data_IF_712092292981
#
_entry.id   IF_712092292981
#
_cell.length_a   1.000
_cell.length_b   1.000
_cell.length_c   1.000
_cell.angle_alpha   90.00
_cell.angle_beta   90.00
_cell.angle_gamma   90.00
#
_symmetry.space_group_name_H-M   'P 1'
#
loop_
_entity.id
_entity.type
_entity.pdbx_description
1 polymer ?
#
# COMPACT_ATOMS: atom_id res chain seq x y z
N UNK A 1 -11.84 -6.63 -37.79
CA UNK A 1 -13.38 -7.82 -37.43
C UNK A 1 -13.85 -6.22 -36.89
N UNK A 2 -15.24 -6.14 -37.25
CA UNK A 2 -16.01 -5.41 -36.32
C UNK A 2 -15.63 -4.87 -34.68
N UNK A 3 -15.86 -3.76 -34.11
CA UNK A 3 -15.53 -3.94 -33.02
C UNK A 3 -16.57 -4.81 -31.92
N UNK A 4 -17.95 -4.53 -32.52
CA UNK A 4 -19.40 -5.72 -31.56
C UNK A 4 -18.62 -7.25 -31.94
N UNK A 5 -18.00 -7.50 -33.15
CA UNK A 5 -17.85 -9.34 -33.48
C UNK A 5 -16.25 -9.02 -32.56
N UNK A 6 -15.77 -8.37 -32.07
CA UNK A 6 -14.21 -8.54 -31.40
C UNK A 6 -14.77 -8.72 -30.13
N UNK A 7 -15.88 -7.89 -29.91
CA UNK A 7 -16.43 -7.69 -28.02
C UNK A 7 -16.74 -9.12 -27.95
N UNK A 8 -17.60 -9.99 -28.63
CA UNK A 8 -18.38 -10.74 -28.49
C UNK A 8 -17.35 -12.75 -28.37
N UNK A 9 -16.30 -12.05 -29.40
CA UNK A 9 -15.48 -13.14 -29.62
C UNK A 9 -14.39 -12.86 -28.11
N UNK A 10 -13.92 -12.07 -28.10
CA UNK A 10 -13.37 -11.60 -26.42
C UNK A 10 -14.06 -12.37 -24.87
N UNK A 11 -15.51 -11.70 -24.84
CA UNK A 11 -16.13 -12.28 -24.02
C UNK A 11 -16.28 -14.00 -23.89
N UNK A 12 -16.71 -14.72 -25.27
CA UNK A 12 -16.57 -16.02 -25.46
C UNK A 12 -15.18 -16.59 -25.00
N UNK A 13 -14.13 -16.11 -25.31
CA UNK A 13 -12.70 -16.44 -25.09
C UNK A 13 -12.37 -16.53 -23.94
N UNK A 14 -12.93 -15.46 -23.24
CA UNK A 14 -12.97 -15.17 -21.70
C UNK A 14 -13.49 -16.15 -20.58
N UNK A 15 -14.65 -16.41 -21.05
CA UNK A 15 -15.49 -17.22 -20.13
C UNK A 15 -15.26 -19.04 -20.97
N UNK A 16 -14.08 -19.51 -21.64
CA UNK A 16 -13.58 -20.70 -21.76
C UNK A 16 -12.56 -20.61 -21.12
N UNK A 17 -11.52 -19.33 -21.35
CA UNK A 17 -10.56 -19.38 -20.04
C UNK A 17 -10.97 -19.57 -18.94
N UNK A 18 -11.88 -18.85 -18.49
CA UNK A 18 -12.64 -19.07 -16.65
C UNK A 18 -12.71 -20.37 -16.54
N UNK A 19 -13.43 -21.26 -17.40
CA UNK A 19 -13.73 -22.59 -16.98
C UNK A 19 -12.39 -23.55 -16.84
N UNK A 20 -11.57 -23.03 -17.25
CA UNK A 20 -10.21 -23.99 -17.50
C UNK A 20 -9.67 -24.44 -15.83
N UNK A 21 -9.23 -25.57 -15.18
CA UNK A 21 -8.62 -25.50 -14.55
C UNK A 21 -7.31 -25.66 -14.59
N UNK A 22 -6.57 -25.40 -14.04
CA UNK A 22 -5.17 -25.20 -13.95
C UNK A 22 -4.59 -26.64 -14.14
N UNK A 23 -4.63 -27.27 -13.65
CA UNK A 23 -4.18 -28.68 -13.33
C UNK A 23 -4.39 -29.85 -14.34
N UNK A 24 -5.46 -29.41 -15.59
CA UNK A 24 -5.97 -30.09 -16.52
C UNK A 24 -5.56 -29.69 -17.92
N UNK A 25 -4.88 -28.14 -17.76
CA UNK A 25 -4.63 -27.57 -19.10
C UNK A 25 -3.40 -28.28 -19.71
N UNK A 26 -3.52 -28.25 -21.26
CA UNK A 26 -2.31 -28.29 -21.95
C UNK A 26 -1.84 -26.86 -22.15
N UNK A 27 -1.14 -26.36 -21.20
CA UNK A 27 -0.68 -25.32 -21.41
C UNK A 27 -0.15 -24.45 -23.18
N UNK A 28 0.72 -25.44 -23.53
CA UNK A 28 1.03 -25.37 -24.78
C UNK A 28 0.01 -25.21 -26.07
N UNK A 29 -0.95 -25.77 -25.33
CA UNK A 29 -2.33 -25.05 -26.53
C UNK A 29 -2.63 -23.77 -26.14
N UNK A 30 -2.37 -23.07 -25.43
CA UNK A 30 -3.10 -21.09 -25.08
C UNK A 30 -1.61 -20.50 -25.58
N UNK A 31 -0.71 -20.87 -26.07
CA UNK A 31 0.98 -20.15 -26.83
C UNK A 31 -0.08 -19.24 -27.43
N UNK A 32 -1.26 -19.59 -28.78
CA UNK A 32 -1.15 -18.84 -29.42
C UNK A 32 -1.88 -17.38 -29.26
N UNK A 33 -2.70 -18.12 -28.34
CA UNK A 33 -4.02 -17.34 -27.71
C UNK A 33 -3.07 -16.15 -26.66
N UNK A 34 -2.54 -16.56 -26.09
CA UNK A 34 -1.50 -15.74 -24.82
C UNK A 34 -0.59 -14.65 -26.14
N UNK A 35 -0.11 -15.09 -27.17
CA UNK A 35 0.52 -14.07 -27.69
C UNK A 35 -0.53 -13.19 -28.66
N UNK A 36 -1.54 -13.56 -28.94
CA UNK A 36 -2.26 -12.56 -29.81
C UNK A 36 -3.04 -11.42 -29.29
N UNK A 37 -2.94 -11.54 -27.61
CA UNK A 37 -3.97 -11.11 -26.68
C UNK A 37 -2.73 -10.19 -26.08
N UNK A 38 -1.41 -9.92 -26.26
CA UNK A 38 -0.40 -9.03 -25.83
C UNK A 38 -0.13 -8.20 -27.27
N UNK A 39 -0.88 -8.45 -28.66
CA UNK A 39 -0.73 -7.38 -29.55
C UNK A 39 -1.78 -5.84 -29.06
N UNK A 40 -0.85 -5.03 -29.21
CA UNK A 40 -0.60 -3.45 -28.94
C UNK A 40 -2.64 -2.88 -29.36
N UNK A 41 -3.05 -3.27 -30.78
CA UNK A 41 -4.38 -2.91 -30.87
C UNK A 41 -5.19 -3.56 -30.05
N UNK A 42 -5.33 -4.05 -29.04
CA UNK A 42 -5.90 -4.31 -28.05
C UNK A 42 -5.61 -4.05 -26.91
N UNK A 43 -4.35 -3.98 -26.09
CA UNK A 43 -3.97 -3.58 -25.09
C UNK A 43 -4.71 -1.80 -25.35
N UNK A 44 -4.16 -1.40 -26.33
CA UNK A 44 -4.21 0.30 -26.30
C UNK A 44 -5.87 0.40 -27.31
N UNK A 45 -6.82 -0.12 -26.89
CA UNK A 45 -7.72 -0.48 -27.85
C UNK A 45 -8.80 1.07 -27.62
N UNK A 46 -9.22 1.58 -28.61
CA UNK A 46 -10.17 2.89 -28.39
C UNK A 46 -11.54 2.28 -26.72
N UNK A 47 -11.97 1.16 -27.91
CA UNK A 47 -13.19 0.75 -26.91
C UNK A 47 -12.87 0.10 -25.54
N UNK A 48 -13.96 0.19 -24.67
CA UNK A 48 -13.15 0.17 -23.18
C UNK A 48 -14.02 -1.26 -22.60
N UNK A 49 -15.18 -1.60 -23.45
CA UNK A 49 -15.42 -3.49 -23.47
C UNK A 49 -14.06 -4.40 -24.11
N UNK A 50 -13.65 -3.29 -25.10
CA UNK A 50 -12.15 -4.46 -25.35
C UNK A 50 -10.99 -4.45 -24.77
N UNK A 51 -10.56 -3.46 -24.24
CA UNK A 51 -9.93 -2.90 -22.79
C UNK A 51 -10.01 -4.32 -21.84
N UNK A 52 -10.61 -4.13 -21.18
CA UNK A 52 -10.98 -5.40 -20.12
C UNK A 52 -11.44 -6.28 -20.14
N UNK A 53 -12.18 -6.71 -21.06
CA UNK A 53 -12.32 -7.78 -21.94
C UNK A 53 -11.19 -8.81 -21.96
N UNK A 54 -9.99 -7.93 -22.67
CA UNK A 54 -8.48 -8.31 -22.91
C UNK A 54 -7.78 -8.33 -21.52
N UNK A 55 -7.64 -7.65 -20.69
CA UNK A 55 -7.44 -8.04 -19.49
C UNK A 55 -7.89 -8.77 -18.34
N UNK A 56 -9.28 -9.54 -18.53
CA UNK A 56 -9.25 -10.60 -18.14
C UNK A 56 -9.07 -11.38 -18.98
N UNK A 57 -9.23 -11.84 -20.19
CA UNK A 57 -8.53 -13.10 -20.59
C UNK A 57 -6.98 -13.09 -20.23
N UNK A 58 -5.99 -11.85 -20.48
CA UNK A 58 -4.88 -11.61 -19.75
C UNK A 58 -4.57 -12.52 -18.19
N UNK A 59 -5.81 -11.97 -17.29
CA UNK A 59 -5.40 -12.74 -16.08
C UNK A 59 -5.58 -13.94 -15.58
N UNK A 60 -7.00 -14.57 -16.57
CA UNK A 60 -7.28 -16.22 -16.87
C UNK A 60 -5.53 -16.72 -17.60
N UNK A 61 -4.69 -16.04 -18.44
CA UNK A 61 -3.39 -17.24 -18.79
C UNK A 61 -2.46 -16.95 -17.85
N UNK A 62 -2.57 -15.80 -17.33
CA UNK A 62 -1.28 -15.63 -15.57
C UNK A 62 -1.86 -16.96 -14.66
N UNK A 63 -2.80 -16.58 -14.68
CA UNK A 63 -3.57 -18.02 -14.02
C UNK A 63 -3.36 -19.27 -14.44
N UNK A 64 -3.76 -19.68 -15.26
CA UNK A 64 -3.46 -20.66 -15.96
C UNK A 64 -1.98 -21.38 -16.49
N UNK A 65 -1.15 -20.48 -16.53
CA UNK A 65 0.45 -20.38 -16.71
C UNK A 65 1.15 -20.34 -15.72
N UNK A 66 0.48 -19.65 -14.16
CA UNK A 66 1.13 -20.01 -12.85
C UNK A 66 1.44 -21.32 -12.29
N UNK A 67 2.79 -21.22 -12.22
CA UNK A 67 4.24 -20.24 -11.33
C UNK A 67 4.54 -19.60 -12.37
N UNK A 68 5.15 -19.92 -13.51
CA UNK A 68 5.50 -19.80 -14.96
C UNK A 68 4.69 -19.04 -15.63
N UNK A 69 5.11 -17.41 -15.58
CA UNK A 69 4.37 -16.31 -16.58
C UNK A 69 4.85 -16.58 -18.11
N UNK A 70 3.69 -16.80 -19.25
CA UNK A 70 4.43 -17.10 -20.76
C UNK A 70 5.27 -15.76 -20.96
N UNK A 71 5.28 -14.63 -20.59
CA UNK A 71 5.42 -13.24 -20.69
C UNK A 71 7.04 -13.09 -20.45
N UNK A 72 7.49 -12.56 -21.62
CA UNK A 72 8.74 -11.82 -20.79
C UNK A 72 8.64 -10.29 -19.81
N UNK A 73 9.74 -9.97 -18.88
CA UNK A 73 9.49 -8.57 -18.19
C UNK A 73 8.74 -7.28 -18.98
N UNK A 74 9.38 -7.01 -20.30
CA UNK A 74 8.85 -6.05 -21.06
C UNK A 74 7.16 -6.38 -21.45
N UNK A 75 6.61 -7.24 -21.61
CA UNK A 75 5.58 -7.71 -22.33
C UNK A 75 4.37 -7.81 -21.40
N UNK A 76 5.06 -8.16 -19.71
CA UNK A 76 4.76 -7.88 -18.64
C UNK A 76 4.23 -6.63 -18.05
N UNK A 77 4.88 -5.98 -18.42
CA UNK A 77 4.99 -4.35 -17.88
C UNK A 77 3.62 -3.88 -19.03
N UNK A 78 3.59 -4.13 -20.33
CA UNK A 78 2.34 -3.79 -21.08
C UNK A 78 1.27 -4.44 -20.24
N UNK A 79 1.46 -5.74 -20.13
CA UNK A 79 -0.18 -6.60 -19.27
C UNK A 79 -0.50 -5.50 -18.15
N UNK A 80 0.48 -5.23 -16.66
CA UNK A 80 0.10 -4.54 -15.95
C UNK A 80 -0.24 -3.64 -15.92
N UNK A 81 0.55 -2.29 -17.19
CA UNK A 81 0.15 -1.43 -17.13
C UNK A 81 -1.73 -1.05 -18.00
N UNK A 82 -1.64 -1.85 -18.60
CA UNK A 82 -3.38 -2.89 -18.85
C UNK A 82 -4.04 -2.78 -17.54
N UNK A 83 -3.56 -3.27 -16.64
CA UNK A 83 -4.36 -3.89 -16.01
C UNK A 83 -4.48 -2.63 -14.89
N UNK A 84 -3.78 -1.63 -14.65
CA UNK A 84 -3.85 -0.58 -13.60
C UNK A 84 -4.64 0.38 -13.98
N UNK A 85 -4.53 0.62 -15.53
CA UNK A 85 -5.90 1.57 -16.16
C UNK A 85 -6.72 0.96 -16.08
N UNK A 86 -7.14 0.03 -15.81
CA UNK A 86 -8.46 -0.80 -15.69
C UNK A 86 -9.19 -0.97 -14.75
N UNK A 87 -8.27 -1.22 -13.51
CA UNK A 87 -8.56 -1.38 -12.28
C UNK A 87 -9.18 0.05 -11.64
N UNK A 88 -8.65 1.52 -12.15
CA UNK A 88 -9.42 3.23 -11.90
C UNK A 88 -10.86 2.28 -12.06
N UNK A 89 -11.09 1.47 -12.58
CA UNK A 89 -12.85 1.82 -12.76
C UNK A 89 -13.34 0.75 -12.02
N UNK A 90 -12.72 -0.05 -10.49
CA UNK A 90 -13.36 -0.58 -9.48
C UNK A 90 -14.28 0.02 -8.76
N UNK A 91 -14.35 1.62 -8.65
CA UNK A 91 -14.92 1.94 -7.70
C UNK A 91 -16.63 2.30 -8.62
N UNK A 92 -16.86 2.33 -9.84
CA UNK A 92 -17.67 2.76 -10.62
C UNK A 92 -18.66 1.62 -10.50
N UNK A 93 -19.30 1.45 -9.77
CA UNK A 93 -20.62 0.22 -9.33
C UNK A 93 -21.58 0.25 -10.23
N UNK A 94 -22.04 1.15 -10.98
CA UNK A 94 -23.02 1.09 -11.96
C UNK A 94 -22.39 1.26 -13.28
N UNK A 95 -21.04 1.21 -13.75
CA UNK A 95 -21.08 1.35 -15.12
C UNK A 95 -21.13 -0.06 -15.61
N UNK A 96 -21.51 -0.38 -17.04
CA UNK A 96 -21.94 -1.63 -17.55
C UNK A 96 -21.11 -2.77 -17.52
N UNK A 97 -19.92 -2.04 -17.99
CA UNK A 97 -18.77 -3.31 -17.53
C UNK A 97 -18.13 -3.30 -15.94
N UNK A 98 -18.73 -3.16 -15.36
CA UNK A 98 -18.39 -2.92 -13.70
C UNK A 98 -18.32 -4.61 -13.47
N UNK A 99 -19.10 -5.51 -14.01
CA UNK A 99 -18.53 -7.28 -13.69
C UNK A 99 -17.22 -7.58 -14.21
N UNK A 100 -16.89 -7.16 -15.19
CA UNK A 100 -15.27 -7.15 -15.48
C UNK A 100 -14.58 -6.46 -14.75
N UNK A 101 -14.89 -6.07 -14.73
CA UNK A 101 -13.52 -4.68 -13.22
C UNK A 101 -13.53 -5.62 -12.24
N UNK A 102 -14.43 -5.62 -11.73
CA UNK A 102 -14.05 -6.94 -10.12
C UNK A 102 -13.88 -7.88 -11.06
N UNK A 103 -14.13 -8.57 -11.83
CA UNK A 103 -13.64 -9.84 -12.12
C UNK A 103 -11.92 -10.03 -12.32
N UNK A 104 -11.43 -8.63 -12.89
CA UNK A 104 -10.58 -8.68 -13.21
C UNK A 104 -9.54 -8.46 -11.70
N UNK A 105 -9.97 -8.07 -11.01
CA UNK A 105 -9.60 -7.27 -9.31
C UNK A 105 -9.61 -8.88 -8.72
N UNK A 106 -10.68 -9.53 -8.82
CA UNK A 106 -10.88 -10.76 -7.77
C UNK A 106 -9.96 -12.21 -8.13
N UNK A 107 -9.41 -12.07 -9.56
CA UNK A 107 -8.61 -12.68 -10.34
C UNK A 107 -7.36 -12.58 -9.91
N UNK A 108 -6.66 -11.34 -10.00
CA UNK A 108 -5.22 -11.01 -9.18
C UNK A 108 -5.11 -10.89 -7.97
N UNK A 109 -5.83 -10.49 -6.85
CA UNK A 109 -6.25 -10.85 -5.59
C UNK A 109 -6.00 -12.91 -5.28
N UNK A 110 -7.01 -13.26 -5.64
CA UNK A 110 -7.42 -14.90 -5.55
C UNK A 110 -5.42 -15.36 -6.02
N UNK A 111 -5.33 -15.20 -7.03
CA UNK A 111 -4.56 -15.85 -7.49
C UNK A 111 -3.39 -15.39 -7.75
N UNK A 112 -3.09 -14.12 -6.76
CA UNK A 112 -1.92 -13.16 -6.42
C UNK A 112 -0.75 -13.08 -7.62
N UNK A 113 -0.96 -12.96 -8.84
CA UNK A 113 -0.26 -12.44 -10.08
C UNK A 113 0.07 -11.66 -9.75
N UNK A 114 -0.57 -10.68 -9.02
CA UNK A 114 -0.33 -9.39 -8.92
C UNK A 114 1.23 -8.82 -8.37
N UNK A 115 1.93 -9.85 -7.90
CA UNK A 115 3.20 -9.87 -6.79
C UNK A 115 4.28 -9.78 -8.69
N UNK A 116 3.75 -10.25 -9.72
CA UNK A 116 4.87 -10.49 -10.76
C UNK A 116 5.28 -9.13 -11.16
N UNK A 117 4.61 -8.00 -10.35
CA UNK A 117 4.50 -6.45 -10.71
C UNK A 117 5.65 -5.89 -9.97
N UNK A 118 6.12 -6.70 -8.85
CA UNK A 118 7.38 -6.08 -8.34
C UNK A 118 8.66 -5.83 -8.93
N UNK A 119 8.85 -7.21 -9.44
CA UNK A 119 10.18 -7.62 -9.91
C UNK A 119 10.12 -6.86 -11.41
N UNK A 120 9.23 -6.03 -11.93
CA UNK A 120 9.54 -5.26 -13.19
C UNK A 120 10.40 -4.03 -13.34
N UNK A 121 10.56 -3.98 -14.50
CA UNK A 121 11.95 -2.68 -14.57
C UNK A 121 10.93 -0.86 -14.04
N UNK A 122 9.87 -1.15 -14.48
CA UNK A 122 9.22 0.12 -13.93
C UNK A 122 8.23 0.19 -12.87
N UNK A 123 8.44 -0.83 -11.70
CA UNK A 123 7.35 -1.41 -10.96
C UNK A 123 7.12 -0.08 -9.65
N UNK A 124 7.72 0.79 -9.46
CA UNK A 124 7.43 1.76 -8.77
C UNK A 124 6.22 2.77 -9.32
N UNK A 125 6.42 3.02 -10.34
CA UNK A 125 5.20 3.56 -11.58
C UNK A 125 4.13 3.28 -11.35
N UNK A 126 3.74 1.73 -12.06
CA UNK A 126 2.72 0.70 -11.96
C UNK A 126 2.21 0.76 -10.57
N UNK A 127 2.90 0.37 -9.21
CA UNK A 127 2.61 0.34 -7.97
C UNK A 127 1.89 1.85 -7.53
N UNK A 128 2.76 2.80 -7.84
CA UNK A 128 1.88 3.81 -7.29
C UNK A 128 0.62 4.30 -7.90
N UNK A 129 0.52 4.03 -9.38
CA UNK A 129 -0.49 4.20 -9.79
C UNK A 129 -1.88 3.65 -9.32
N UNK A 130 -1.50 2.03 -8.99
CA UNK A 130 -2.40 1.20 -8.54
C UNK A 130 -2.61 1.68 -7.49
N UNK A 131 -2.23 2.28 -6.41
CA UNK A 131 -2.40 2.50 -4.93
C UNK A 131 -3.11 3.89 -4.68
N UNK A 132 -2.80 5.19 -5.98
CA UNK A 132 -3.53 6.01 -6.05
C UNK A 132 -4.87 5.70 -6.73
N UNK A 133 -5.08 4.74 -7.88
CA UNK A 133 -6.28 3.96 -7.99
C UNK A 133 -7.69 3.72 -7.21
N UNK A 134 -7.13 3.00 -6.33
CA UNK A 134 -7.57 2.45 -5.47
C UNK A 134 -7.73 2.83 -3.88
N UNK A 135 -6.97 4.20 -3.29
CA UNK A 135 -7.64 5.04 -2.55
C UNK A 135 -8.28 6.05 -3.30
N UNK A 136 -8.54 6.39 -4.77
CA UNK A 136 -9.37 7.32 -4.91
C UNK A 136 -10.81 6.77 -5.23
N UNK A 137 -10.96 5.54 -5.73
CA UNK A 137 -11.59 4.40 -5.64
C UNK A 137 -12.80 4.09 -5.07
N UNK A 138 -12.10 4.20 -3.39
CA UNK A 138 -12.61 3.27 -2.01
C UNK A 138 -13.75 4.56 -1.08
N UNK A 139 -14.67 4.30 -1.94
CA UNK A 139 -15.54 5.32 -1.23
C UNK A 139 -16.45 4.27 -0.20
N UNK A 140 -17.01 4.81 1.49
CA UNK A 140 -18.03 4.27 1.82
C UNK A 140 -18.77 3.22 1.53
N UNK A 141 -19.15 3.44 0.52
CA UNK A 141 -20.08 2.92 -0.30
C UNK A 141 -20.34 1.77 -1.30
N UNK A 142 -18.54 1.42 -1.25
CA UNK A 142 -17.83 0.71 -2.04
C UNK A 142 -18.46 -0.67 -1.34
N UNK A 143 -18.98 -1.79 -2.45
CA UNK A 143 -19.26 -3.09 -2.12
C UNK A 143 -18.09 -3.65 -1.16
N UNK A 144 -18.21 -4.86 -0.02
CA UNK A 144 -17.50 -4.80 0.75
C UNK A 144 -16.31 -5.94 0.03
N UNK A 145 -17.10 -6.96 -1.08
CA UNK A 145 -15.88 -8.07 -1.35
C UNK A 145 -14.71 -6.71 -2.46
N UNK A 146 -15.22 -6.06 -2.69
CA UNK A 146 -14.34 -4.90 -3.81
C UNK A 146 -13.40 -4.11 -2.69
N UNK A 147 -13.29 -3.65 -1.81
CA UNK A 147 -13.01 -3.23 -0.85
C UNK A 147 -11.72 -4.37 -0.14
N UNK A 148 -12.10 -5.60 0.14
CA UNK A 148 -11.63 -7.07 0.75
C UNK A 148 -10.57 -7.03 -0.55
N UNK A 149 -10.78 -7.37 -2.23
CA UNK A 149 -10.05 -7.46 -2.62
C UNK A 149 -8.67 -6.78 -2.82
N UNK A 150 -9.07 -5.23 -3.00
CA UNK A 150 -8.48 -4.05 -3.01
C UNK A 150 -7.57 -4.05 -1.98
N UNK A 151 -7.45 -4.64 -0.95
CA UNK A 151 -7.12 -4.44 0.20
C UNK A 151 -5.79 -5.74 0.18
N UNK A 152 -6.38 -7.06 0.18
CA UNK A 152 -5.47 -7.90 -0.30
C UNK A 152 -4.62 -7.65 -1.44
N UNK A 153 -4.77 -7.47 -2.53
CA UNK A 153 -3.65 -6.81 -3.19
C UNK A 153 -2.69 -5.62 -2.91
N UNK A 154 -3.17 -4.69 -1.94
CA UNK A 154 -2.45 -3.65 -1.75
C UNK A 154 -1.19 -4.34 -0.25
N UNK A 155 -2.00 -5.16 0.40
CA UNK A 155 -1.38 -5.90 1.64
C UNK A 155 -0.21 -6.64 0.70
N UNK A 156 -0.61 -7.81 -0.36
CA UNK A 156 0.75 -8.48 -0.91
C UNK A 156 1.95 -7.89 -1.52
N UNK A 157 1.85 -6.36 -2.56
CA UNK A 157 2.88 -5.84 -3.08
C UNK A 157 3.49 -5.21 -1.72
N UNK A 158 2.80 -4.53 -1.12
CA UNK A 158 3.75 -4.26 0.53
C UNK A 158 4.27 -5.39 1.12
N UNK A 159 3.90 -6.38 1.36
CA UNK A 159 4.61 -7.74 1.78
C UNK A 159 5.96 -7.65 0.72
N UNK A 160 5.56 -7.96 -0.67
CA UNK A 160 6.57 -8.62 -1.38
C UNK A 160 7.58 -7.56 -1.89
N UNK A 161 7.21 -6.51 -1.28
CA UNK A 161 7.93 -4.86 -2.40
C UNK A 161 9.53 -4.72 -1.26
N UNK A 162 10.60 -4.83 -1.79
CA UNK A 162 11.67 -4.37 -1.35
C UNK A 162 11.81 -3.37 -0.40
N UNK A 163 11.42 -2.44 -1.00
CA UNK A 163 11.85 -1.16 -1.18
C UNK A 163 10.08 -0.55 -0.80
N UNK A 164 9.66 0.05 -0.13
CA UNK A 164 8.18 0.48 -0.05
C UNK A 164 8.82 2.35 -0.48
N UNK A 165 7.79 2.58 -1.75
CA UNK A 165 8.98 3.89 -2.22
C UNK A 165 7.86 5.14 -1.17
N UNK A 166 9.71 6.21 -1.65
CA UNK A 166 9.13 7.18 -0.54
C UNK A 166 8.20 8.01 -0.52
N UNK A 167 7.03 8.04 -1.37
CA UNK A 167 5.83 8.46 -1.23
C UNK A 167 4.79 7.64 -0.32
N UNK A 168 5.67 6.80 0.86
CA UNK A 168 4.86 6.89 2.50
C UNK A 168 4.19 8.14 2.97
N UNK A 169 5.13 9.47 2.67
CA UNK A 169 4.58 10.54 3.40
C UNK A 169 2.75 10.39 2.91
N UNK A 170 2.41 10.41 1.81
CA UNK A 170 1.09 10.40 0.86
C UNK A 170 0.54 9.15 1.48
N UNK A 171 1.34 8.27 1.48
CA UNK A 171 0.10 7.05 2.29
C UNK A 171 -0.22 7.33 3.94
N UNK A 172 0.51 7.65 4.40
CA UNK A 172 0.19 8.28 5.70
C UNK A 172 -0.70 9.74 5.71
N UNK A 173 -0.21 10.36 4.61
CA UNK A 173 -0.80 11.86 4.22
C UNK A 173 -2.45 11.71 4.30
N UNK A 174 -2.85 10.53 3.34
CA UNK A 174 -3.64 10.11 2.80
C UNK A 174 -4.89 9.45 3.86
N UNK A 175 -3.66 8.86 4.13
CA UNK A 175 -4.28 8.21 6.08
C UNK A 175 -5.04 9.18 7.11
N UNK A 176 -4.16 10.28 6.84
CA UNK A 176 -4.78 11.92 7.60
C UNK A 176 -6.10 11.83 6.75
N UNK A 177 -6.85 11.81 5.78
CA UNK A 177 -7.87 11.92 5.14
C UNK A 177 -9.26 10.66 6.11
N UNK A 178 -8.70 10.08 7.11
CA UNK A 178 -9.86 9.21 7.16
C UNK A 178 -9.95 8.20 6.30
N UNK A 179 -9.38 7.87 4.97
CA UNK A 179 -9.50 6.47 4.33
C UNK A 179 -9.38 5.24 4.67
N UNK A 180 -10.54 4.71 5.39
CA UNK A 180 -10.42 2.85 5.59
C UNK A 180 -9.33 1.99 5.24
N UNK A 181 -9.60 2.00 4.10
CA UNK A 181 -8.80 0.98 3.55
C UNK A 181 -7.35 1.52 3.70
N UNK A 182 -6.69 2.76 4.06
CA UNK A 182 -5.47 2.96 3.86
C UNK A 182 -5.28 2.36 5.35
N UNK A 183 -6.16 2.65 6.42
CA UNK A 183 -6.18 2.05 7.92
C UNK A 183 -5.82 0.50 7.57
N UNK A 184 -6.72 0.47 7.27
CA UNK A 184 -6.43 -1.24 7.10
C UNK A 184 -5.31 -1.67 6.34
N UNK A 185 -4.91 -1.20 5.32
CA UNK A 185 -3.51 -1.47 4.92
C UNK A 185 -2.37 -1.75 6.01
N UNK A 186 -2.24 -0.26 6.95
CA UNK A 186 -1.74 -0.55 7.49
C UNK A 186 -0.96 -1.18 8.56
N UNK A 187 -2.48 -1.32 9.49
CA UNK A 187 -3.00 -2.32 9.93
C UNK A 187 -2.25 -3.89 9.71
N UNK A 188 -2.96 -4.51 8.67
CA UNK A 188 -2.73 -5.84 7.81
C UNK A 188 -0.87 -5.62 7.67
N UNK A 189 -0.09 -4.72 7.22
CA UNK A 189 1.27 -4.53 6.97
C UNK A 189 2.03 -3.61 8.20
N UNK A 190 1.50 -4.01 9.56
CA UNK A 190 2.06 -3.22 10.60
C UNK A 190 3.74 -4.10 10.84
N UNK A 191 3.80 -4.79 10.79
CA UNK A 191 5.19 -6.13 11.22
C UNK A 191 6.21 -5.45 10.36
N UNK A 192 5.89 -5.49 9.18
CA UNK A 192 6.59 -5.20 7.74
C UNK A 192 7.09 -3.42 8.01
N UNK A 193 6.19 -2.67 8.59
CA UNK A 193 6.19 -1.16 8.35
C UNK A 193 7.19 -0.68 9.40
N UNK A 194 6.82 -1.97 10.96
CA UNK A 194 7.92 -1.43 12.04
C UNK A 194 8.42 -1.58 11.81
N UNK A 195 9.57 -2.16 11.00
CA UNK A 195 10.82 -2.13 11.06
C UNK A 195 11.43 -0.98 10.07
N UNK A 196 10.98 -0.88 9.30
CA UNK A 196 11.18 0.22 8.17
C UNK A 196 10.87 1.54 9.07
N UNK A 197 9.71 1.46 9.49
CA UNK A 197 9.75 3.05 10.38
C UNK A 197 10.50 3.06 11.40
N UNK A 198 10.99 2.02 12.28
CA UNK A 198 11.90 1.75 13.35
C UNK A 198 13.31 2.48 12.87
N UNK A 199 13.85 1.20 11.45
CA UNK A 199 15.08 2.06 10.84
C UNK A 199 15.34 3.05 10.58
N UNK A 200 14.62 3.93 9.96
CA UNK A 200 14.33 5.34 10.01
C UNK A 200 14.42 6.11 11.26
N UNK A 201 13.48 6.11 11.94
CA UNK A 201 13.61 6.55 13.10
C UNK A 201 14.84 6.67 14.23
N UNK A 202 15.20 5.65 14.16
CA UNK A 202 17.23 5.15 14.40
C UNK A 202 18.40 5.71 13.67
N UNK A 203 18.13 5.78 11.98
CA UNK A 203 18.84 6.69 11.57
C UNK A 203 18.74 8.05 11.61
N UNK A 204 17.89 9.10 11.68
CA UNK A 204 17.29 10.37 12.13
C UNK A 204 18.01 10.57 13.65
N UNK A 205 18.09 9.74 14.69
CA UNK A 205 18.58 9.73 16.13
C UNK A 205 20.07 10.07 15.71
N UNK A 206 20.68 8.68 15.36
CA UNK A 206 22.03 8.61 14.69
C UNK A 206 22.34 9.89 14.04
N UNK A 207 21.95 10.53 13.38
CA UNK A 207 22.51 11.75 12.38
C UNK A 207 22.68 12.79 12.96
N UNK A 208 21.49 12.99 14.10
CA UNK A 208 21.42 13.76 15.08
C UNK A 208 23.18 14.14 16.02
N UNK A 209 23.32 13.24 16.65
CA UNK A 209 24.37 12.95 17.24
C UNK A 209 25.40 12.69 16.53
N UNK A 210 25.62 12.90 15.49
CA UNK A 210 26.98 12.94 14.69
C UNK A 210 27.22 14.52 13.89
N UNK A 211 26.20 15.28 13.92
CA UNK A 211 25.66 16.54 13.43
C UNK A 211 24.37 17.39 13.98
N UNK A 212 24.59 17.73 15.31
CA UNK A 212 24.04 18.89 16.26
C UNK A 212 23.08 19.74 15.68
N UNK A 213 23.90 20.14 14.46
CA UNK A 213 23.51 21.58 14.09
C UNK A 213 22.88 21.90 12.67
N UNK A 214 22.92 20.38 12.15
CA UNK A 214 22.86 20.24 10.68
C UNK A 214 21.65 19.49 10.39
N UNK A 215 20.89 18.64 11.34
CA UNK A 215 20.12 17.44 11.37
C UNK A 215 18.92 17.79 11.98
N UNK A 216 18.90 18.85 13.04
CA UNK A 216 17.77 18.82 13.91
C UNK A 216 16.45 18.58 13.15
N UNK A 217 16.23 19.38 11.68
CA UNK A 217 15.07 19.08 10.80
C UNK A 217 14.49 17.82 10.87
N UNK A 218 15.65 16.89 10.77
CA UNK A 218 15.40 15.13 10.34
C UNK A 218 14.76 14.53 11.38
N UNK A 219 15.41 15.07 12.53
CA UNK A 219 15.15 14.24 14.05
C UNK A 219 13.55 15.44 13.67
N UNK A 220 13.24 16.24 14.25
CA UNK A 220 11.77 16.69 13.70
C UNK A 220 11.07 16.15 12.92
N UNK A 221 11.32 15.53 12.30
CA UNK A 221 10.63 14.91 10.82
C UNK A 221 10.04 13.86 10.70
N UNK A 222 10.98 12.91 11.38
CA UNK A 222 11.25 11.40 12.51
C UNK A 222 9.70 11.75 13.42
N UNK A 223 10.09 12.39 14.27
CA UNK A 223 8.95 12.54 15.87
C UNK A 223 7.51 13.40 14.90
N UNK A 224 7.49 14.05 14.06
CA UNK A 224 6.09 14.52 12.96
C UNK A 224 5.51 13.29 12.36
N UNK A 225 5.87 11.59 11.96
CA UNK A 225 5.90 10.82 11.68
C UNK A 225 5.11 10.02 12.74
N UNK A 226 5.79 9.61 13.54
CA UNK A 226 4.89 9.28 14.89
C UNK A 226 4.13 9.61 15.44
N UNK A 227 4.05 10.76 15.54
CA UNK A 227 2.81 11.23 15.85
C UNK A 227 1.58 11.61 14.74
N UNK A 228 1.88 10.96 13.36
CA UNK A 228 0.87 10.74 12.19
C UNK A 228 0.69 9.58 12.36
N UNK A 229 1.36 8.66 12.65
CA UNK A 229 1.15 7.23 13.03
C UNK A 229 0.18 7.11 14.13
N UNK A 230 0.52 7.79 14.93
CA UNK A 230 -0.48 7.44 15.96
C UNK A 230 -1.68 7.99 16.24
N UNK A 231 -1.83 9.49 15.35
CA UNK A 231 -3.23 10.07 14.99
C UNK A 231 -4.28 8.95 13.93
N UNK A 232 -3.61 8.11 13.19
CA UNK A 232 -3.74 7.38 12.15
C UNK A 232 -4.53 6.17 12.59
N UNK A 233 -4.43 5.63 14.14
CA UNK A 233 -4.77 4.87 14.55
C UNK A 233 -3.61 3.08 14.30
N UNK A 234 -2.67 3.67 14.28
CA UNK A 234 -1.69 2.54 13.62
C UNK A 234 -0.50 2.27 14.62
N UNK A 235 -0.70 2.04 15.79
CA UNK A 235 -0.27 2.17 16.87
C UNK A 235 0.78 0.75 17.04
N UNK A 236 0.13 -0.40 15.98
CA UNK A 236 1.11 -1.77 16.20
C UNK A 236 2.84 -1.40 15.44
N UNK A 237 2.50 -0.67 14.28
CA UNK A 237 3.54 -0.04 13.75
C UNK A 237 4.89 0.57 14.41
N UNK A 238 4.31 1.44 15.43
CA UNK A 238 4.67 2.12 16.93
C UNK A 238 5.77 1.18 17.75
N UNK A 239 5.76 -0.15 17.87
CA UNK A 239 5.58 -1.31 18.79
C UNK A 239 6.92 -1.06 18.84
N UNK A 240 8.49 -0.86 18.52
CA UNK A 240 9.62 -0.92 18.25
C UNK A 240 10.22 0.90 18.51
N UNK A 241 9.54 2.28 18.05
CA UNK A 241 9.44 2.84 18.00
C UNK A 241 9.05 3.90 19.48
N UNK A 242 8.11 3.74 19.64
CA UNK A 242 8.11 4.39 21.21
C UNK A 242 9.04 3.92 22.51
N UNK A 243 9.36 2.67 22.54
CA UNK A 243 10.77 2.66 23.42
C UNK A 243 11.87 3.57 22.89
N UNK A 244 12.06 4.18 21.52
CA UNK A 244 13.37 4.42 21.35
C UNK A 244 13.19 6.07 21.46
N UNK A 245 11.78 7.08 21.57
CA UNK A 245 11.14 7.91 21.94
C UNK A 245 11.20 8.47 23.56
N UNK A 246 10.53 6.85 23.99
CA UNK A 246 11.04 7.08 25.82
C UNK A 246 12.27 6.91 26.22
N UNK A 247 13.33 6.70 25.73
CA UNK A 247 14.64 6.63 26.30
C UNK A 247 15.34 8.49 26.01
N UNK A 248 14.91 8.95 24.77
CA UNK A 248 14.56 9.97 24.77
C UNK A 248 14.52 11.30 25.77
N UNK A 249 13.35 10.86 26.51
CA UNK A 249 12.99 11.55 27.91
C UNK A 249 14.37 11.60 28.86
N UNK A 250 15.23 10.41 28.49
CA UNK A 250 16.31 10.71 29.60
C UNK A 250 17.47 11.29 29.02
N UNK A 251 17.49 11.58 28.46
CA UNK A 251 18.89 12.46 27.03
C UNK A 251 19.08 13.71 28.03
N UNK A 252 20.85 13.90 27.85
CA UNK A 252 20.92 15.22 28.76
C UNK A 252 20.86 16.50 27.97
N UNK A 253 20.70 16.61 27.21
CA UNK A 253 20.10 17.83 25.85
C UNK A 253 18.17 17.66 26.28
N UNK A 254 18.08 19.45 27.02
CA UNK A 254 16.97 19.59 27.16
C UNK A 254 15.67 19.46 26.05
N UNK A 255 16.47 20.30 25.02
CA UNK A 255 15.87 20.31 23.36
C UNK A 255 14.99 18.70 23.56
N UNK A 256 16.15 18.00 23.20
CA UNK A 256 15.42 16.25 23.12
C UNK A 256 14.37 15.80 23.89
N UNK A 257 14.59 16.61 24.93
CA UNK A 257 14.05 15.37 25.85
C UNK A 257 12.01 16.68 25.99
N UNK A 258 12.25 17.87 25.49
CA UNK A 258 11.44 18.30 25.24
C UNK A 258 10.66 17.87 24.05
N UNK A 259 11.45 17.75 22.42
CA UNK A 259 10.56 17.18 21.60
C UNK A 259 9.81 16.01 21.90
N UNK A 260 10.53 14.75 22.98
CA UNK A 260 10.07 13.81 22.96
C UNK A 260 9.04 13.77 23.82
N UNK A 261 8.87 14.51 24.73
CA UNK A 261 7.73 15.33 25.85
C UNK A 261 6.24 15.56 24.96
N UNK A 262 6.69 16.36 24.22
CA UNK A 262 5.63 16.66 22.86
C UNK A 262 5.17 15.95 22.19
N UNK A 263 6.25 14.76 21.18
CA UNK A 263 5.64 13.95 20.31
C UNK A 263 4.38 12.98 21.76
N UNK A 264 4.87 12.18 22.69
CA UNK A 264 4.55 11.31 23.35
C UNK A 264 3.06 11.94 23.93
N UNK A 265 3.29 13.25 24.22
CA UNK A 265 1.47 13.92 24.53
C UNK A 265 0.91 14.26 22.93
N UNK A 266 1.62 14.20 21.97
CA UNK A 266 0.79 14.14 21.15
C UNK A 266 0.12 13.40 20.54
N UNK A 267 0.64 11.87 20.34
CA UNK A 267 0.46 10.69 20.37
C UNK A 267 -1.01 10.35 21.42
N UNK A 268 -0.66 10.21 22.71
CA UNK A 268 -1.86 10.27 23.87
C UNK A 268 -2.66 10.88 23.49
N UNK A 269 -3.32 12.38 23.06
CA UNK A 269 -4.13 13.04 23.02
C UNK A 269 -4.42 12.55 21.93
N UNK A 270 -3.95 12.46 20.83
CA UNK A 270 -4.09 11.69 19.32
C UNK A 270 -5.22 10.53 19.59
N UNK A 271 -4.71 9.19 20.22
CA UNK A 271 -4.79 8.14 20.64
C UNK A 271 -4.56 7.80 22.03
N UNK A 272 -5.79 7.84 22.56
CA UNK A 272 -5.97 7.78 24.14
C UNK A 272 -5.53 6.19 24.76
N UNK A 273 -6.20 5.37 23.58
CA UNK A 273 -6.03 3.77 23.86
C UNK A 273 -4.59 3.28 24.24
N UNK A 274 -3.45 4.25 23.31
CA UNK A 274 -1.95 3.85 23.07
C UNK A 274 -1.72 3.95 24.79
N UNK A 275 -2.02 4.75 25.60
CA UNK A 275 -1.54 4.47 27.21
C UNK A 275 -1.86 3.70 27.82
N UNK A 276 -2.42 2.94 27.07
CA UNK A 276 -2.82 0.85 27.94
C UNK A 276 -1.41 0.43 27.14
N UNK A 277 -1.36 0.38 25.89
CA UNK A 277 -0.73 -0.15 24.74
C UNK A 277 0.94 0.27 25.04
N UNK A 278 0.85 1.20 25.72
CA UNK A 278 2.66 1.62 25.96
C UNK A 278 2.88 1.84 27.34
N UNK A 279 2.17 1.66 28.33
CA UNK A 279 2.11 1.37 29.84
C UNK A 279 3.83 2.29 30.03
N UNK A 280 4.62 1.69 29.92
CA UNK A 280 6.25 2.07 30.34
C UNK A 280 6.49 3.18 29.88
N UNK A 281 5.83 3.99 28.84
CA UNK A 281 6.51 4.71 28.04
C UNK A 281 5.11 6.51 28.70
N UNK A 282 4.23 5.77 28.57
CA UNK A 282 2.91 6.82 29.73
C UNK A 282 3.69 6.99 30.59
N UNK A 283 3.74 6.34 31.64
CA UNK A 283 4.76 6.65 32.69
C UNK A 283 5.90 6.88 32.75
N UNK A 284 6.83 6.53 32.01
CA UNK A 284 8.01 7.50 31.84
C UNK A 284 7.62 9.30 31.41
N UNK A 285 6.64 9.37 30.69
CA UNK A 285 5.82 10.46 30.28
C UNK A 285 5.45 11.51 31.44
N UNK A 286 4.92 10.83 32.14
CA UNK A 286 3.81 11.45 33.44
C UNK A 286 5.50 11.68 34.12
N UNK A 287 6.40 11.11 34.42
CA UNK A 287 7.49 11.43 35.36
C UNK A 287 7.98 12.91 34.72
N UNK A 288 7.76 13.52 33.86
CA UNK A 288 8.51 14.42 33.69
C UNK A 288 7.90 15.60 33.52
N UNK A 289 6.70 16.16 34.30
CA UNK A 289 6.02 16.75 35.10
C UNK A 289 7.19 17.64 36.04
N UNK A 290 7.95 16.90 36.84
CA UNK A 290 9.25 17.75 37.42
C UNK A 290 10.45 17.33 37.02
N UNK A 291 10.43 17.70 35.59
CA UNK A 291 11.79 18.17 34.59
C UNK A 291 12.73 18.81 35.27
N UNK A 292 13.89 19.24 35.08
CA UNK A 292 14.78 19.90 35.92
C UNK A 292 14.29 21.32 34.97
N UNK A 293 14.35 21.03 34.06
CA UNK A 293 14.90 22.41 32.93
C UNK A 293 12.98 22.65 32.61
N UNK A 294 12.65 23.83 32.72
CA UNK A 294 11.58 24.38 32.95
C UNK A 294 11.34 24.32 31.14
N UNK A 295 11.79 24.34 30.19
CA UNK A 295 11.57 24.25 28.80
C UNK A 295 11.21 22.80 28.39
N UNK A 296 11.04 22.27 29.25
CA UNK A 296 10.41 20.48 29.56
C UNK A 296 9.25 20.36 30.32
N UNK A 297 9.03 21.19 31.18
CA UNK A 297 7.57 21.63 31.63
C UNK A 297 6.75 21.87 31.28
N UNK A 298 6.87 23.14 30.56
CA UNK A 298 5.98 23.98 29.85
C UNK A 298 5.63 22.65 28.93
N UNK A 299 5.66 22.32 28.17
CA UNK A 299 5.49 21.24 26.81
C UNK A 299 4.90 20.00 27.33
N UNK A 300 4.99 19.76 28.88
CA UNK A 300 4.29 18.77 29.27
C UNK A 300 2.68 19.48 29.76
N UNK A 301 2.79 20.52 29.81
CA UNK A 301 1.52 20.93 30.23
C UNK A 301 0.18 21.07 29.17
N UNK A 302 0.77 21.62 28.39
CA UNK A 302 0.47 22.06 27.05
C UNK A 302 -0.08 20.87 26.17
#
# INVERSE_FOLDING_TARGET
>A
LTTSVLVERLKTLQSQLMALEQDSVEVASLKRVSRELIDERLLLHRDKAIKILTACCLAECLRLYAPEAPYTDHELTDVFDLFVRQLRYVGEVQHPLYSYYFMLLESLSTVKSILLVTDLPDADELMTNLFKHFFDAATPDLPHRVRECMLDILVQIVDEAHLLPAEQAEVAQRARARHQLVTDLIQHTSDKLQKYVCQYFSEALLRGERHPLADEQERERAHRLVVDIAAARCESVLLNVIPLVQEELRHENSRTRALAIRTLGRCWRAHPGMTTAFASAWKAWCERRIDRDLDCRLPWVE
#
